data_IF_083118436064
#
_entry.id   IF_083118436064
#
_cell.length_a   1.000
_cell.length_b   1.000
_cell.length_c   1.000
_cell.angle_alpha   90.00
_cell.angle_beta   90.00
_cell.angle_gamma   90.00
#
_symmetry.space_group_name_H-M   'P 1'
#
loop_
_entity.id
_entity.type
_entity.pdbx_description
1 polymer ?
#
# COMPACT_ATOMS: atom_id res chain seq x y z
N UNK A 1 -1.06 -32.33 -15.86
CA UNK A 1 -1.69 -30.91 -15.77
C UNK A 1 -2.81 -30.62 -15.41
N UNK A 2 -3.34 -31.10 -13.57
CA UNK A 2 -4.73 -30.59 -13.28
C UNK A 2 -5.13 -29.11 -13.57
N UNK A 3 -5.84 -28.82 -14.00
CA UNK A 3 -6.74 -27.96 -14.41
C UNK A 3 -6.96 -27.72 -12.84
N UNK A 4 -6.89 -26.93 -11.96
CA UNK A 4 -7.08 -26.45 -10.83
C UNK A 4 -8.82 -25.68 -11.01
N UNK A 5 -9.81 -25.93 -10.57
CA UNK A 5 -11.36 -25.93 -10.70
C UNK A 5 -11.76 -24.64 -9.69
N UNK A 6 -11.38 -23.39 -10.23
CA UNK A 6 -11.30 -22.08 -9.14
C UNK A 6 -12.93 -22.03 -9.38
N UNK A 7 -13.59 -22.21 -8.11
CA UNK A 7 -14.74 -22.13 -7.57
C UNK A 7 -14.98 -20.24 -7.30
N UNK A 8 -16.09 -19.80 -7.48
CA UNK A 8 -16.04 -18.67 -7.05
C UNK A 8 -15.49 -17.99 -5.40
N UNK A 9 -15.99 -18.84 -4.99
CA UNK A 9 -15.04 -18.90 -3.49
C UNK A 9 -13.60 -18.62 -3.23
N UNK A 10 -12.97 -19.24 -4.06
CA UNK A 10 -11.65 -18.81 -4.35
C UNK A 10 -10.71 -17.66 -5.02
N UNK A 11 -11.88 -16.82 -5.16
CA UNK A 11 -11.34 -14.97 -5.99
C UNK A 11 -11.03 -13.71 -4.34
N UNK A 12 -10.42 -13.54 -4.68
CA UNK A 12 -9.94 -12.50 -3.96
C UNK A 12 -11.01 -11.53 -3.48
N UNK A 13 -11.79 -10.88 -2.76
CA UNK A 13 -12.98 -10.07 -2.79
C UNK A 13 -12.43 -8.58 -3.08
N UNK A 14 -13.61 -8.13 -3.77
CA UNK A 14 -13.98 -6.68 -4.66
C UNK A 14 -14.94 -6.08 -3.73
N UNK A 15 -14.32 -5.18 -3.50
CA UNK A 15 -15.20 -3.91 -2.17
C UNK A 15 -15.33 -2.60 -2.80
N UNK A 16 -16.65 -2.18 -2.81
CA UNK A 16 -16.57 -1.20 -3.67
C UNK A 16 -17.14 -0.06 -2.31
N UNK A 17 -16.11 1.38 -2.45
CA UNK A 17 -15.80 2.06 -1.60
C UNK A 17 -16.86 3.00 -1.56
N UNK A 18 -17.07 3.53 -2.91
CA UNK A 18 -18.42 4.41 -2.75
C UNK A 18 -19.45 4.33 -2.31
N UNK A 19 -19.97 2.88 -2.35
CA UNK A 19 -20.89 2.19 -1.55
C UNK A 19 -21.20 1.97 -0.03
N UNK A 20 -19.60 1.96 0.62
CA UNK A 20 -19.46 2.16 1.77
C UNK A 20 -19.29 3.59 2.22
N UNK A 21 -18.86 4.29 1.93
CA UNK A 21 -19.39 5.81 2.02
C UNK A 21 -20.44 6.90 1.44
N UNK A 22 -21.39 5.97 0.62
CA UNK A 22 -22.60 6.77 -0.50
C UNK A 22 -23.42 6.81 0.97
N UNK A 23 -24.48 7.69 0.49
CA UNK A 23 -25.69 7.59 1.15
C UNK A 23 -26.72 6.48 0.79
N UNK A 24 -26.58 5.55 0.02
CA UNK A 24 -27.78 4.73 0.40
C UNK A 24 -27.53 3.41 1.41
N UNK A 25 -28.59 3.30 1.98
CA UNK A 25 -28.08 2.53 3.25
C UNK A 25 -28.27 1.08 3.44
N UNK A 26 -29.21 0.76 1.81
CA UNK A 26 -29.44 -0.37 1.32
C UNK A 26 -28.07 -1.26 0.93
N UNK A 27 -27.64 -0.30 -0.16
CA UNK A 27 -26.10 -0.75 -0.77
C UNK A 27 -24.71 -0.34 0.26
N UNK A 28 -25.04 -0.03 0.93
CA UNK A 28 -23.91 0.49 2.30
C UNK A 28 -24.47 -1.06 3.22
N UNK A 29 -25.09 -1.34 3.70
CA UNK A 29 -24.94 -2.82 4.34
C UNK A 29 -24.81 -4.11 3.92
N UNK A 30 -25.26 -4.15 2.74
CA UNK A 30 -23.98 -5.42 1.46
C UNK A 30 -23.37 -5.21 1.78
N UNK A 31 -22.25 -4.17 1.03
CA UNK A 31 -20.85 -3.73 0.89
C UNK A 31 -20.29 -4.13 2.16
N UNK A 32 -20.70 -3.36 3.22
CA UNK A 32 -20.34 -3.53 4.60
C UNK A 32 -19.74 -4.94 4.92
N UNK A 33 -21.38 -6.07 4.89
CA UNK A 33 -20.70 -7.27 5.31
C UNK A 33 -20.21 -8.22 4.15
N UNK A 34 -19.63 -7.60 2.89
CA UNK A 34 -18.59 -8.62 2.49
C UNK A 34 -17.38 -8.01 2.94
N UNK A 35 -16.92 -6.72 3.22
CA UNK A 35 -15.83 -6.07 3.49
C UNK A 35 -15.45 -7.18 4.79
N UNK A 36 -16.72 -7.10 5.62
CA UNK A 36 -16.24 -8.25 7.38
C UNK A 36 -15.91 -9.22 7.07
N UNK A 37 -16.30 -10.15 6.22
CA UNK A 37 -16.16 -11.40 5.24
C UNK A 37 -15.09 -11.64 4.71
N UNK A 38 -14.26 -10.60 4.29
CA UNK A 38 -12.99 -10.09 3.67
C UNK A 38 -12.25 -10.26 4.67
N UNK A 39 -12.18 -9.11 5.25
CA UNK A 39 -11.45 -9.19 6.49
C UNK A 39 -11.18 -10.44 7.43
N UNK A 40 -12.41 -11.38 7.56
CA UNK A 40 -12.05 -12.60 8.50
C UNK A 40 -11.70 -13.60 7.45
N UNK A 41 -11.76 -13.64 6.30
CA UNK A 41 -11.75 -15.14 5.77
C UNK A 41 -10.32 -14.74 4.51
N UNK A 42 -10.54 -13.92 4.12
CA UNK A 42 -9.05 -13.25 2.92
C UNK A 42 -8.33 -13.21 3.75
N UNK A 43 -8.40 -11.87 4.62
CA UNK A 43 -7.52 -10.43 5.03
C UNK A 43 -6.87 -9.82 4.15
N UNK A 44 -7.22 -10.13 2.91
CA UNK A 44 -7.02 -9.47 1.80
C UNK A 44 -8.34 -9.01 0.62
N UNK A 45 -7.97 -7.89 -0.08
CA UNK A 45 -9.27 -7.38 -0.68
C UNK A 45 -9.07 -6.35 -1.99
N UNK A 46 -9.61 -6.38 -3.00
CA UNK A 46 -8.96 -5.57 -3.85
C UNK A 46 -10.36 -4.12 -3.76
N UNK A 47 -9.99 -2.99 -4.02
CA UNK A 47 -11.07 -1.84 -3.64
C UNK A 47 -11.11 -1.41 -5.05
N UNK A 48 -12.29 -0.90 -5.20
CA UNK A 48 -12.66 -0.41 -6.81
C UNK A 48 -13.38 1.17 -5.92
N UNK A 49 -13.64 1.85 -7.39
CA UNK A 49 -14.24 3.27 -6.82
C UNK A 49 -13.75 3.76 -5.57
N UNK A 50 -12.33 3.92 -5.59
CA UNK A 50 -12.26 4.09 -4.16
C UNK A 50 -11.48 6.08 -4.91
N UNK A 51 -12.09 6.76 -5.51
CA UNK A 51 -11.94 7.73 -5.67
C UNK A 51 -10.55 8.74 -5.84
N UNK A 52 -9.62 7.60 -6.14
CA UNK A 52 -8.49 8.12 -6.41
C UNK A 52 -8.46 8.10 -7.91
N UNK A 53 -7.95 9.60 -8.54
CA UNK A 53 -8.08 9.88 -9.70
C UNK A 53 -6.57 8.77 -10.31
N UNK A 54 -7.40 8.33 -11.96
CA UNK A 54 -6.08 7.28 -12.69
C UNK A 54 -4.76 8.15 -13.04
N UNK A 55 -4.90 9.65 -13.00
CA UNK A 55 -3.85 10.45 -13.22
C UNK A 55 -2.97 10.29 -11.58
N UNK A 56 -2.99 10.05 -11.16
CA UNK A 56 -2.13 10.13 -9.34
C UNK A 56 -1.99 8.50 -9.78
N UNK A 57 -2.33 7.44 -9.88
CA UNK A 57 -1.51 6.36 -10.31
C UNK A 57 -0.93 5.81 -10.80
N UNK A 58 -1.42 6.52 -11.99
CA UNK A 58 -0.59 6.38 -13.67
C UNK A 58 0.65 7.19 -12.87
N UNK A 59 1.00 8.38 -12.80
CA UNK A 59 2.32 8.99 -12.57
C UNK A 59 2.65 8.89 -11.40
N UNK A 60 2.21 8.01 -10.33
CA UNK A 60 3.66 7.31 -9.08
C UNK A 60 3.78 6.15 -9.76
N UNK A 61 3.14 5.29 -10.91
CA UNK A 61 3.87 4.09 -11.43
C UNK A 61 4.76 4.95 -12.60
N UNK A 62 4.83 6.01 -13.57
CA UNK A 62 5.96 6.07 -13.95
C UNK A 62 6.69 6.94 -13.55
N UNK A 63 6.63 6.98 -12.53
CA UNK A 63 7.90 7.80 -11.70
C UNK A 63 8.75 6.67 -10.90
N UNK A 64 7.77 5.75 -10.55
CA UNK A 64 8.75 4.34 -9.85
C UNK A 64 9.68 3.90 -10.88
N UNK A 65 8.63 3.75 -12.07
CA UNK A 65 9.32 3.04 -13.09
C UNK A 65 10.77 4.23 -13.61
N UNK A 66 10.75 4.88 -13.73
CA UNK A 66 12.00 5.67 -14.04
C UNK A 66 12.98 5.98 -13.15
N UNK A 67 12.46 5.85 -12.10
CA UNK A 67 13.46 5.86 -10.86
C UNK A 67 14.30 4.64 -10.74
N UNK A 68 13.52 3.35 -10.91
CA UNK A 68 14.28 2.41 -10.82
C UNK A 68 15.03 1.85 -12.03
N UNK A 69 14.74 2.25 -13.35
CA UNK A 69 15.55 2.62 -14.91
C UNK A 69 16.69 3.29 -14.35
N UNK A 70 16.85 4.51 -13.76
CA UNK A 70 18.13 4.90 -13.21
C UNK A 70 19.78 3.90 -13.38
N UNK A 71 21.00 4.32 -13.14
CA UNK A 71 22.29 3.68 -12.81
C UNK A 71 21.85 2.96 -12.02
N UNK A 72 22.67 2.13 -10.81
CA UNK A 72 22.93 1.53 -10.18
C UNK A 72 23.65 3.20 -9.02
N UNK A 73 24.40 3.75 -9.72
CA UNK A 73 25.46 4.99 -8.80
C UNK A 73 24.59 5.87 -8.63
N UNK A 74 23.09 5.96 -9.37
CA UNK A 74 22.21 7.29 -8.86
C UNK A 74 21.18 6.74 -7.79
N UNK A 75 20.90 5.37 -8.12
CA UNK A 75 19.93 4.75 -6.66
C UNK A 75 20.92 4.46 -5.72
N UNK A 76 22.08 4.30 -5.61
CA UNK A 76 23.01 4.27 -4.38
C UNK A 76 23.17 5.11 -3.83
N UNK A 77 22.84 6.80 -3.95
CA UNK A 77 22.40 7.62 -3.53
C UNK A 77 21.84 7.73 -2.46
N UNK A 78 20.46 6.90 -2.21
CA UNK A 78 19.59 6.47 -1.97
C UNK A 78 19.92 5.45 -0.80
N UNK A 79 20.80 4.92 -0.83
CA UNK A 79 21.29 3.45 0.22
C UNK A 79 21.15 3.45 1.73
N UNK A 80 20.85 2.42 2.00
CA UNK A 80 20.50 2.39 3.35
C UNK A 80 21.71 2.73 4.56
N UNK A 81 21.20 3.78 5.50
CA UNK A 81 22.24 4.12 6.59
C UNK A 81 21.94 3.59 7.70
N UNK A 82 22.62 3.05 8.47
CA UNK A 82 22.80 2.37 9.73
C UNK A 82 22.13 3.01 10.39
N UNK A 83 21.27 3.78 10.94
CA UNK A 83 20.72 4.73 11.41
C UNK A 83 18.84 5.43 11.01
N UNK A 84 18.88 4.79 9.77
CA UNK A 84 17.55 4.51 9.43
C UNK A 84 17.07 3.88 8.50
N UNK A 85 15.91 3.72 8.61
CA UNK A 85 14.71 2.57 7.55
C UNK A 85 14.69 2.58 6.57
N UNK A 86 14.35 4.11 5.80
CA UNK A 86 13.92 4.67 4.78
C UNK A 86 15.50 4.25 3.87
N UNK A 87 14.83 3.53 2.73
CA UNK A 87 16.42 3.20 1.84
C UNK A 87 15.99 3.06 0.60
N UNK A 88 16.87 3.14 -0.79
CA UNK A 88 16.95 2.22 -1.77
C UNK A 88 17.90 0.87 -1.37
N UNK A 89 17.35 -0.09 -2.11
CA UNK A 89 18.05 -1.58 -2.24
C UNK A 89 17.41 -2.91 -1.38
N UNK A 90 17.91 -3.77 -0.77
CA UNK A 90 17.32 -4.56 -0.07
C UNK A 90 17.38 -4.11 1.41
N UNK A 91 15.93 -4.54 1.71
CA UNK A 91 15.96 -4.85 3.10
C UNK A 91 16.40 -5.76 4.17
N UNK A 92 17.23 -4.87 4.97
CA UNK A 92 18.70 -5.03 5.77
C UNK A 92 19.43 -5.62 5.08
N UNK A 93 20.79 -5.24 6.08
CA UNK A 93 22.07 -5.46 6.00
C UNK A 93 22.08 -7.39 6.00
N UNK A 94 23.26 -7.83 5.43
CA UNK A 94 23.21 -9.48 5.24
C UNK A 94 23.80 -9.46 6.63
N UNK A 95 23.07 -10.48 7.63
CA UNK A 95 23.43 -10.27 8.82
C UNK A 95 24.09 -11.85 9.00
N UNK A 96 24.09 -12.50 7.72
CA UNK A 96 24.26 -13.94 8.00
C UNK A 96 24.64 -14.89 6.84
N UNK A 97 26.00 -15.64 6.43
CA UNK A 97 25.81 -16.75 5.04
C UNK A 97 24.38 -17.21 5.01
N UNK A 98 23.61 -17.86 5.58
CA UNK A 98 22.74 -18.53 5.60
C UNK A 98 21.48 -17.59 5.58
N UNK A 99 21.30 -16.06 5.60
CA UNK A 99 20.41 -15.30 5.01
C UNK A 99 19.96 -15.60 3.79
N UNK A 100 18.43 -15.93 3.26
CA UNK A 100 17.59 -16.29 1.75
C UNK A 100 17.39 -14.59 2.01
N UNK A 101 18.17 -14.11 0.86
CA UNK A 101 17.55 -13.11 0.04
C UNK A 101 16.70 -13.27 -0.69
N UNK A 102 15.65 -11.59 -0.64
CA UNK A 102 14.62 -11.72 -1.87
C UNK A 102 15.18 -11.30 -3.48
N UNK A 103 14.42 -11.66 -4.18
CA UNK A 103 15.12 -11.17 -5.51
C UNK A 103 14.29 -10.28 -5.79
N UNK A 104 14.33 -9.00 -5.16
CA UNK A 104 14.35 -7.60 -5.74
C UNK A 104 14.80 -6.33 -4.62
N UNK A 105 14.86 -5.06 -5.89
CA UNK A 105 15.02 -4.39 -5.03
C UNK A 105 14.01 -3.49 -4.42
N UNK A 106 14.07 -2.54 -3.44
CA UNK A 106 13.02 -1.98 -2.79
C UNK A 106 13.87 0.06 -2.59
N UNK A 107 12.39 0.61 -2.51
CA UNK A 107 12.84 2.25 -2.32
C UNK A 107 11.60 1.97 -0.75
N UNK A 108 11.70 2.27 -0.05
CA UNK A 108 11.26 2.13 1.20
C UNK A 108 11.22 3.62 1.98
N UNK A 109 9.86 4.75 1.87
CA UNK A 109 10.02 5.86 2.32
C UNK A 109 8.84 5.66 3.51
N UNK A 110 8.87 7.36 3.99
CA UNK A 110 7.14 7.50 4.93
C UNK A 110 6.93 8.99 4.56
N UNK A 111 5.89 8.57 3.57
CA UNK A 111 5.31 9.86 3.16
C UNK A 111 4.65 10.83 4.37
N UNK A 112 4.25 10.07 5.65
CA UNK A 112 3.61 10.57 6.92
C UNK A 112 4.46 10.53 7.96
N UNK A 113 4.08 11.44 8.99
CA UNK A 113 3.70 12.44 8.74
C UNK A 113 4.62 13.21 7.65
N UNK A 114 3.72 14.73 7.62
CA UNK A 114 5.05 15.59 6.67
C UNK A 114 6.25 16.21 7.57
N UNK A 115 5.95 16.18 8.48
CA UNK A 115 7.11 17.08 9.77
C UNK A 115 8.22 16.14 10.28
N UNK A 116 7.45 14.57 9.92
CA UNK A 116 8.97 13.79 9.80
C UNK A 116 9.87 12.68 8.62
N UNK A 117 8.96 13.35 7.45
CA UNK A 117 9.82 13.38 6.06
C UNK A 117 11.19 13.39 6.33
N UNK A 118 12.31 12.24 5.50
CA UNK A 118 13.11 12.92 5.71
C UNK A 118 13.97 12.74 4.28
N UNK A 119 14.27 13.61 3.30
CA UNK A 119 14.00 13.85 2.06
C UNK A 119 15.29 13.63 1.92
N UNK A 120 16.34 12.93 2.84
CA UNK A 120 17.61 12.73 2.09
C UNK A 120 17.47 11.33 0.77
N UNK A 121 16.27 10.95 1.52
CA UNK A 121 15.76 9.27 0.76
C UNK A 121 15.04 9.68 -0.45
N UNK A 122 14.43 10.81 -0.54
CA UNK A 122 13.40 11.03 -1.45
C UNK A 122 13.72 11.21 -2.99
N UNK A 123 13.79 10.74 -3.97
CA UNK A 123 14.12 11.42 -5.19
C UNK A 123 14.13 12.42 -5.73
N UNK A 124 15.44 13.06 -6.12
CA UNK A 124 15.26 14.14 -7.38
C UNK A 124 14.99 13.65 -8.77
N UNK A 125 15.38 12.64 -9.20
CA UNK A 125 15.53 11.53 -10.31
C UNK A 125 14.58 11.10 -10.18
N UNK A 126 13.00 11.29 -11.38
CA UNK A 126 12.72 11.95 -11.58
C UNK A 126 12.70 13.51 -11.22
N UNK A 127 12.50 14.54 -11.88
CA UNK A 127 12.18 15.36 -10.91
C UNK A 127 10.89 15.88 -10.17
N UNK A 128 10.09 14.83 -11.13
CA UNK A 128 8.57 15.12 -10.23
C UNK A 128 8.25 14.12 -9.40
N UNK A 129 9.29 13.38 -9.09
CA UNK A 129 8.98 12.22 -7.98
C UNK A 129 8.57 12.81 -6.60
N UNK A 130 9.26 13.71 -6.09
CA UNK A 130 8.33 13.93 -4.68
C UNK A 130 7.30 14.24 -4.74
N UNK A 131 6.49 14.89 -5.79
CA UNK A 131 5.05 15.40 -5.73
C UNK A 131 4.26 14.72 -6.05
N UNK A 132 5.21 13.83 -6.85
CA UNK A 132 3.91 12.49 -7.50
C UNK A 132 4.06 11.43 -5.70
N UNK A 133 4.68 11.27 -5.38
CA UNK A 133 4.66 10.73 -4.29
C UNK A 133 4.09 11.20 -2.71
N UNK A 134 3.74 12.81 -2.86
CA UNK A 134 2.64 12.96 -1.93
C UNK A 134 2.06 13.54 -2.32
N UNK A 135 1.45 13.58 -3.45
CA UNK A 135 -0.10 13.20 -3.95
C UNK A 135 -1.06 11.92 -3.87
N UNK A 136 0.09 11.16 -4.24
CA UNK A 136 -0.44 9.92 -4.58
C UNK A 136 -0.17 9.19 -3.23
N UNK A 137 0.53 9.78 -2.10
CA UNK A 137 0.56 9.05 -0.46
C UNK A 137 -0.86 10.15 0.22
N UNK A 138 -1.55 11.07 0.01
CA UNK A 138 -2.27 11.89 0.21
C UNK A 138 -3.46 11.13 0.09
N UNK A 139 -4.15 10.93 -1.26
CA UNK A 139 -4.73 9.70 -1.52
C UNK A 139 -5.14 8.34 -0.74
N UNK A 140 -3.78 7.53 -0.54
CA UNK A 140 -4.12 6.44 0.02
C UNK A 140 -4.17 6.65 1.53
N UNK A 141 -3.90 7.77 2.27
CA UNK A 141 -4.21 8.29 3.48
C UNK A 141 -5.59 8.03 3.78
N UNK A 142 -5.99 9.34 3.00
CA UNK A 142 -7.81 9.16 2.71
C UNK A 142 -8.50 7.85 2.47
N UNK A 143 -8.34 7.03 1.91
CA UNK A 143 -8.72 5.79 1.74
C UNK A 143 -8.48 4.98 3.02
N UNK A 144 -7.10 4.66 3.61
CA UNK A 144 -6.90 4.56 4.84
C UNK A 144 -7.76 4.59 6.09
N UNK A 145 -7.99 5.80 6.19
CA UNK A 145 -9.05 6.71 7.43
C UNK A 145 -10.11 6.24 6.64
N UNK A 146 -10.77 6.54 5.43
CA UNK A 146 -12.27 6.32 5.27
C UNK A 146 -12.59 4.73 5.66
N UNK A 147 -11.88 3.40 5.30
CA UNK A 147 -11.85 2.53 5.60
C UNK A 147 -11.99 1.81 7.14
N UNK A 148 -10.81 2.54 8.19
CA UNK A 148 -10.67 2.72 9.53
C UNK A 148 -11.83 3.19 10.52
N UNK A 149 -12.72 4.22 9.90
CA UNK A 149 -14.18 4.65 9.90
C UNK A 149 -15.20 3.84 9.99
N UNK A 150 -15.07 3.47 8.54
CA UNK A 150 -16.09 2.08 8.07
C UNK A 150 -16.08 0.67 8.74
N UNK A 151 -14.77 0.20 9.51
CA UNK A 151 -14.64 -1.03 10.82
C UNK A 151 -14.93 -0.40 11.74
N UNK A 152 -14.59 1.07 12.05
CA UNK A 152 -15.01 1.13 13.64
C UNK A 152 -16.43 1.28 14.28
N UNK A 153 -17.42 1.15 13.37
CA UNK A 153 -18.77 1.20 14.31
C UNK A 153 -19.03 -0.78 14.68
N UNK A 154 -18.19 -0.95 15.74
CA UNK A 154 -18.82 -2.22 16.55
C UNK A 154 -17.93 -3.10 16.40
N UNK A 155 -17.01 -3.58 17.06
CA UNK A 155 -17.12 -5.11 17.45
C UNK A 155 -15.26 -5.76 16.99
N UNK A 156 -15.01 -5.00 15.58
CA UNK A 156 -13.75 -5.26 15.46
C UNK A 156 -12.40 -5.29 15.91
N UNK A 157 -12.35 -3.73 17.12
CA UNK A 157 -11.56 -3.52 17.60
C UNK A 157 -11.07 -4.34 18.86
N UNK A 158 -12.09 -4.90 19.72
CA UNK A 158 -11.83 -5.98 20.48
C UNK A 158 -10.48 -7.38 19.81
N UNK A 159 -11.37 -7.74 18.82
CA UNK A 159 -10.66 -8.91 18.19
C UNK A 159 -8.98 -8.74 17.51
N UNK A 160 -8.79 -7.77 16.91
CA UNK A 160 -7.32 -7.22 16.19
C UNK A 160 -6.60 -7.57 17.33
N UNK A 161 -6.97 -6.67 18.44
CA UNK A 161 -5.65 -6.88 19.84
C UNK A 161 -6.00 -7.67 20.56
N UNK A 162 -6.57 -9.34 20.05
CA UNK A 162 -6.39 -10.15 21.36
C UNK A 162 -5.06 -11.00 21.09
N UNK A 163 -4.35 -10.62 19.09
CA UNK A 163 -3.54 -11.31 19.13
C UNK A 163 -1.97 -10.70 18.66
N UNK A 164 -1.84 -9.22 19.06
CA UNK A 164 -0.97 -8.47 19.25
C UNK A 164 -0.17 -8.35 20.55
#
# INVERSE_FOLDING_TARGET
MEEVSTNASDQIPIIDLSKLIGSSEIHHHDELEKLHFACREWAIFQLINHGVSEEVIVQMKINTQEFFQLPLEEKNAYAQLPTSIEHHGQAAFVVSERQKLDWGDMLFLFPHPASSRNLRFWPTNPTSFRKTLENYSWEVRRIAINLVHVLEPGSLFREVYKYV
#
